data_IF_951046107354
#
_entry.id   IF_951046107354
#
_cell.length_a   1.000
_cell.length_b   1.000
_cell.length_c   1.000
_cell.angle_alpha   90.00
_cell.angle_beta   90.00
_cell.angle_gamma   90.00
#
_symmetry.space_group_name_H-M   'P 1'
#
loop_
_entity.id
_entity.type
_entity.pdbx_description
1 polymer ?
#
# COMPACT_ATOMS: atom_id res chain seq x y z
N UNK A 1 9.62 13.00 -1.06
CA UNK A 1 10.96 13.46 -2.34
C UNK A 1 11.56 12.45 -1.18
N UNK A 2 12.81 12.01 -1.49
CA UNK A 2 13.37 11.21 -1.01
C UNK A 2 14.07 12.06 -0.13
N UNK A 3 14.93 13.27 -0.25
CA UNK A 3 15.23 14.50 0.78
C UNK A 3 14.54 14.94 2.05
N UNK A 4 13.09 14.42 1.89
CA UNK A 4 12.34 14.23 3.07
C UNK A 4 12.88 13.20 4.04
N UNK A 5 13.04 12.30 3.73
CA UNK A 5 12.93 10.90 4.49
C UNK A 5 13.65 11.17 5.92
N UNK A 6 15.35 11.33 5.50
CA UNK A 6 16.68 11.70 6.83
C UNK A 6 15.29 12.23 7.82
N UNK A 7 15.35 13.64 7.44
CA UNK A 7 14.58 14.29 8.56
C UNK A 7 13.59 13.86 9.03
N UNK A 8 12.58 13.17 8.43
CA UNK A 8 11.48 12.55 8.97
C UNK A 8 11.79 11.17 10.00
N UNK A 9 12.85 10.44 10.04
CA UNK A 9 13.41 9.51 10.49
C UNK A 9 13.80 9.94 11.63
N UNK A 10 14.74 11.55 11.89
CA UNK A 10 15.22 11.80 12.57
C UNK A 10 14.25 12.16 14.17
N UNK A 11 13.32 13.12 13.35
CA UNK A 11 11.96 13.84 13.96
C UNK A 11 11.47 12.52 14.60
N UNK A 12 10.93 11.70 13.78
CA UNK A 12 10.86 10.82 14.61
C UNK A 12 11.16 9.76 15.56
N UNK A 13 12.12 9.66 15.47
CA UNK A 13 13.61 9.10 16.52
C UNK A 13 13.09 10.03 17.98
N UNK A 14 13.23 10.93 17.91
CA UNK A 14 13.27 12.08 19.00
C UNK A 14 12.00 12.21 19.75
N UNK A 15 10.56 11.50 18.77
CA UNK A 15 9.38 11.21 19.44
C UNK A 15 9.15 9.83 20.07
N UNK A 16 10.07 9.01 20.38
CA UNK A 16 9.89 7.53 19.69
C UNK A 16 9.16 6.88 20.75
N UNK A 17 9.79 7.25 21.86
CA UNK A 17 9.22 7.14 23.49
C UNK A 17 7.91 7.58 23.78
N UNK A 18 7.39 8.75 23.13
CA UNK A 18 6.04 8.94 23.37
C UNK A 18 4.93 7.69 22.55
N UNK A 19 5.43 7.14 21.34
CA UNK A 19 4.87 6.28 20.59
C UNK A 19 3.70 5.64 21.53
N UNK A 20 2.77 5.67 21.28
CA UNK A 20 1.75 4.84 22.27
C UNK A 20 1.08 3.04 20.95
N UNK A 21 1.62 3.40 19.80
CA UNK A 21 1.10 2.24 18.56
C UNK A 21 1.95 2.28 17.89
N UNK A 22 2.29 1.20 17.17
CA UNK A 22 3.62 1.13 15.69
C UNK A 22 3.17 2.27 14.97
N UNK A 23 4.45 2.27 14.01
CA UNK A 23 4.50 3.51 13.22
C UNK A 23 4.51 2.72 11.63
N UNK A 24 3.61 3.01 10.76
CA UNK A 24 3.91 2.75 9.12
C UNK A 24 4.43 3.53 8.32
N UNK A 25 6.00 3.10 7.50
CA UNK A 25 6.45 4.42 7.17
C UNK A 25 6.50 4.12 5.24
N UNK A 26 5.24 5.30 4.68
CA UNK A 26 5.43 4.49 3.78
C UNK A 26 5.96 5.55 1.99
N UNK A 27 6.52 4.93 1.44
CA UNK A 27 6.74 5.25 0.63
C UNK A 27 6.21 4.78 -0.99
N UNK A 28 6.07 5.30 -2.14
CA UNK A 28 5.66 4.91 -3.71
C UNK A 28 7.21 4.76 -4.51
N UNK A 29 7.70 3.38 -4.43
CA UNK A 29 8.89 3.53 -4.82
C UNK A 29 9.23 2.48 -6.08
N UNK A 30 7.78 2.19 -7.05
CA UNK A 30 7.84 1.84 -8.14
C UNK A 30 6.51 2.54 -8.79
N UNK A 31 6.92 2.68 -10.56
CA UNK A 31 5.88 2.99 -11.07
C UNK A 31 5.11 2.10 -11.08
N UNK A 32 3.31 2.76 -11.11
CA UNK A 32 2.24 1.88 -11.06
C UNK A 32 1.69 2.13 -11.88
N UNK A 33 0.17 1.60 -12.49
CA UNK A 33 -0.45 1.62 -13.17
C UNK A 33 -1.29 3.12 -13.04
N UNK A 34 -0.86 3.65 -14.45
CA UNK A 34 -1.61 5.25 -15.27
C UNK A 34 -0.84 6.18 -13.47
N UNK A 35 0.98 5.97 -13.14
CA UNK A 35 1.36 6.70 -12.47
C UNK A 35 2.47 7.15 -13.14
N UNK A 36 3.24 8.53 -12.68
CA UNK A 36 4.67 9.25 -12.95
C UNK A 36 5.49 7.97 -12.56
N UNK A 37 6.80 8.37 -13.32
CA UNK A 37 7.95 7.39 -13.35
C UNK A 37 8.74 8.16 -12.14
N UNK A 38 8.37 9.39 -11.22
CA UNK A 38 8.73 9.86 -10.43
C UNK A 38 8.61 9.61 -8.82
N UNK A 39 8.87 8.12 -8.48
CA UNK A 39 9.00 7.71 -7.58
C UNK A 39 10.58 7.94 -6.33
N UNK A 40 10.32 7.28 -5.28
CA UNK A 40 11.42 7.17 -4.52
C UNK A 40 12.15 6.46 -4.75
N UNK A 41 13.52 6.61 -4.80
CA UNK A 41 14.54 5.35 -4.27
C UNK A 41 14.37 4.59 -3.97
N UNK A 42 13.85 3.40 -4.08
CA UNK A 42 14.19 1.88 -3.52
C UNK A 42 14.99 1.84 -2.04
N UNK A 43 16.20 1.67 -2.86
CA UNK A 43 17.54 1.52 -2.01
C UNK A 43 17.74 2.30 -0.97
N UNK A 44 17.76 3.91 -1.40
CA UNK A 44 18.16 4.89 -0.36
C UNK A 44 16.75 5.18 0.58
N UNK A 45 15.52 4.74 0.24
CA UNK A 45 14.50 4.84 0.96
C UNK A 45 14.58 3.87 2.23
N UNK A 46 15.10 2.45 1.75
CA UNK A 46 14.57 1.02 2.70
C UNK A 46 15.99 1.11 3.31
N UNK A 47 17.36 1.65 2.89
CA UNK A 47 18.56 1.72 3.93
C UNK A 47 18.02 2.84 5.06
N UNK A 48 18.05 3.79 4.83
CA UNK A 48 17.44 5.12 5.52
C UNK A 48 16.70 4.96 6.74
N UNK A 49 15.67 4.65 6.04
CA UNK A 49 14.13 4.01 7.31
C UNK A 49 14.83 3.12 8.55
N UNK A 50 14.84 1.82 7.52
CA UNK A 50 15.63 0.73 8.61
C UNK A 50 16.80 0.84 9.44
N UNK A 51 17.96 1.57 8.90
CA UNK A 51 19.31 2.10 9.97
C UNK A 51 18.64 2.90 10.91
N UNK A 52 16.99 3.43 11.25
CA UNK A 52 16.73 4.23 11.97
C UNK A 52 15.86 3.49 13.13
N UNK A 53 14.85 2.75 12.32
CA UNK A 53 14.04 1.45 12.45
C UNK A 53 14.27 0.09 12.16
N UNK A 54 14.96 -0.43 12.59
CA UNK A 54 14.81 -2.14 12.05
C UNK A 54 13.62 -2.88 12.05
N UNK A 55 12.48 -2.34 13.01
CA UNK A 55 11.75 -3.71 13.77
C UNK A 55 10.27 -2.54 13.31
N UNK A 56 10.52 -1.50 12.03
CA UNK A 56 9.10 -0.63 11.57
C UNK A 56 8.28 -1.49 10.47
N UNK A 57 7.11 -1.11 10.34
CA UNK A 57 6.38 -1.92 9.09
C UNK A 57 6.19 -0.70 8.21
N UNK A 58 6.72 -1.67 6.64
CA UNK A 58 7.05 -0.86 5.68
C UNK A 58 5.36 -0.73 5.32
N UNK A 59 5.31 0.66 4.24
CA UNK A 59 4.32 0.41 3.39
C UNK A 59 4.70 1.06 2.36
N UNK A 60 5.20 0.08 1.29
CA UNK A 60 5.95 0.11 -0.25
C UNK A 60 4.72 -0.16 -1.61
N UNK A 61 4.44 1.88 -2.01
CA UNK A 61 3.71 1.31 -3.25
C UNK A 61 4.18 1.82 -4.22
N UNK A 62 3.24 2.30 -5.52
CA UNK A 62 3.54 2.40 -7.09
C UNK A 62 2.96 3.57 -6.30
N UNK A 63 3.24 4.68 -7.48
CA UNK A 63 2.90 5.71 -8.06
C UNK A 63 1.67 5.38 -8.62
N UNK A 64 0.55 5.84 -9.11
CA UNK A 64 -1.00 5.56 -9.37
C UNK A 64 -1.45 6.59 -9.77
N UNK A 65 -2.39 6.86 -11.09
CA UNK A 65 -3.25 7.25 -11.32
C UNK A 65 -4.88 6.60 -11.56
N UNK A 66 -5.81 7.42 -11.69
CA UNK A 66 -6.79 7.05 -11.87
C UNK A 66 -7.54 8.40 -12.43
N UNK A 67 -7.67 8.07 -13.57
CA UNK A 67 -8.79 8.86 -14.84
C UNK A 67 -9.99 8.83 -15.33
N UNK A 68 -10.91 9.60 -14.93
CA UNK A 68 -12.31 9.30 -15.38
C UNK A 68 -12.51 8.80 -17.16
N UNK A 69 -13.33 7.93 -17.13
CA UNK A 69 -14.06 7.86 -18.38
C UNK A 69 -13.06 6.90 -19.53
N UNK A 70 -12.02 7.01 -18.74
CA UNK A 70 -10.73 6.00 -19.29
C UNK A 70 -10.88 4.58 -18.68
N UNK A 71 -10.22 3.61 -19.52
CA UNK A 71 -9.80 2.57 -19.00
C UNK A 71 -8.84 2.67 -17.75
N UNK A 72 -8.66 2.19 -16.67
CA UNK A 72 -7.72 2.29 -15.62
C UNK A 72 -7.23 0.84 -15.74
N UNK A 73 -5.73 0.51 -15.77
CA UNK A 73 -5.13 -0.84 -15.79
C UNK A 73 -4.89 -1.09 -14.58
N UNK A 74 -5.08 -2.11 -13.93
CA UNK A 74 -4.59 -2.39 -12.77
C UNK A 74 -2.98 -3.15 -12.67
N UNK A 75 -3.00 -3.26 -11.63
CA UNK A 75 -0.90 -4.02 -11.20
C UNK A 75 -1.16 -4.74 -12.06
N UNK A 76 -0.03 -5.16 -13.19
CA UNK A 76 0.42 -6.28 -13.75
C UNK A 76 1.49 -7.35 -13.29
N UNK A 77 1.69 -7.87 -13.86
CA UNK A 77 2.77 -9.06 -13.50
C UNK A 77 3.89 -8.36 -13.32
N UNK A 78 4.53 -7.43 -14.19
CA UNK A 78 6.04 -6.95 -14.04
C UNK A 78 5.86 -6.40 -12.51
N UNK A 79 4.92 -5.43 -12.56
CA UNK A 79 4.72 -4.77 -11.30
C UNK A 79 5.12 -5.41 -9.93
N UNK A 80 3.88 -6.36 -9.76
CA UNK A 80 4.21 -6.93 -8.74
C UNK A 80 5.22 -8.16 -8.26
N UNK A 81 5.90 -8.77 -9.32
CA UNK A 81 7.40 -9.26 -9.33
C UNK A 81 8.36 -8.38 -9.10
N UNK A 82 8.59 -7.18 -9.72
CA UNK A 82 9.17 -6.37 -8.85
C UNK A 82 9.13 -6.25 -7.80
N UNK A 83 8.10 -5.81 -7.06
CA UNK A 83 7.93 -5.45 -6.06
C UNK A 83 8.29 -6.51 -5.16
N UNK A 84 8.02 -7.73 -5.16
CA UNK A 84 8.61 -9.03 -4.40
C UNK A 84 10.35 -9.20 -4.57
N UNK A 85 10.80 -8.55 -5.45
CA UNK A 85 12.43 -8.71 -5.37
C UNK A 85 12.79 -7.85 -4.61
N UNK A 86 12.21 -6.38 -4.66
CA UNK A 86 12.58 -5.63 -3.56
C UNK A 86 12.71 -5.55 -1.90
N UNK A 87 11.62 -6.78 -1.80
CA UNK A 87 10.86 -7.05 -0.66
C UNK A 87 11.34 -8.50 -0.30
N UNK A 88 11.89 -9.61 -1.24
CA UNK A 88 12.69 -10.26 -0.73
C UNK A 88 14.00 -10.23 0.52
N UNK A 89 14.50 -9.59 0.20
CA UNK A 89 15.83 -8.61 1.58
C UNK A 89 15.44 -8.72 2.42
N UNK A 90 14.16 -7.75 2.89
CA UNK A 90 13.68 -7.28 4.03
C UNK A 90 13.20 -8.55 5.02
N UNK A 91 13.28 -8.14 6.42
CA UNK A 91 12.68 -8.52 7.47
C UNK A 91 11.74 -8.05 8.36
N UNK A 92 11.29 -6.71 7.68
CA UNK A 92 10.11 -6.25 8.33
C UNK A 92 8.82 -6.40 7.38
N UNK A 93 7.56 -6.30 8.34
CA UNK A 93 6.45 -6.69 7.60
C UNK A 93 6.53 -5.58 6.95
N UNK A 94 5.62 -5.73 5.43
CA UNK A 94 5.03 -4.93 4.34
C UNK A 94 3.64 -5.30 3.93
N UNK A 95 3.46 -3.42 3.90
CA UNK A 95 2.12 -3.73 3.61
C UNK A 95 2.04 -2.67 2.36
N UNK A 96 1.40 -3.44 1.31
CA UNK A 96 1.15 -3.09 -0.39
C UNK A 96 0.21 -1.66 -0.01
N UNK A 97 0.09 -0.51 -0.19
CA UNK A 97 -0.88 0.37 -0.54
C UNK A 97 -1.45 -0.03 -2.10
N UNK A 98 -2.37 -0.13 -2.42
CA UNK A 98 -3.40 -0.23 -3.42
C UNK A 98 -4.36 0.47 -3.83
N UNK A 99 -4.40 1.14 -5.04
CA UNK A 99 -6.11 1.95 -4.89
C UNK A 99 -7.04 1.09 -5.47
N UNK A 100 -7.90 1.67 -4.38
CA UNK A 100 -9.26 0.55 -4.45
C UNK A 100 -9.89 0.39 -6.35
N UNK A 101 -9.93 1.41 -6.93
CA UNK A 101 -10.28 1.31 -8.44
C UNK A 101 -9.31 0.54 -9.20
N UNK A 102 -8.46 0.09 -8.94
CA UNK A 102 -7.49 -0.41 -9.50
C UNK A 102 -7.67 -2.20 -9.06
N UNK A 103 -8.04 -2.57 -7.88
CA UNK A 103 -7.59 -3.84 -7.79
C UNK A 103 -8.31 -4.94 -8.26
N UNK A 104 -9.88 -4.06 -8.30
CA UNK A 104 -10.38 -5.56 -9.01
C UNK A 104 -9.56 -6.36 -10.68
N UNK A 105 -9.24 -5.68 -11.55
CA UNK A 105 -8.13 -5.95 -12.37
C UNK A 105 -7.20 -6.51 -11.65
N UNK A 106 -6.64 -6.84 -10.87
CA UNK A 106 -5.00 -7.25 -10.21
C UNK A 106 -5.55 -8.09 -9.33
N UNK A 107 -6.43 -9.05 -8.93
CA UNK A 107 -6.51 -10.07 -7.81
C UNK A 107 -5.47 -10.76 -7.84
N UNK A 108 -5.42 -11.73 -9.23
CA UNK A 108 -4.33 -12.71 -9.39
C UNK A 108 -2.65 -12.42 -9.28
N UNK A 109 -2.25 -11.09 -9.12
CA UNK A 109 -1.14 -10.44 -9.15
C UNK A 109 -0.94 -10.39 -7.69
N UNK A 110 -1.97 -9.59 -7.40
CA UNK A 110 -1.70 -9.49 -6.18
C UNK A 110 -1.78 -10.50 -4.85
N UNK A 111 -2.25 -10.99 -5.07
CA UNK A 111 -2.70 -12.69 -4.81
C UNK A 111 -1.14 -13.38 -4.60
N UNK A 112 -0.86 -13.37 -5.83
CA UNK A 112 0.22 -14.31 -5.51
C UNK A 112 1.49 -13.41 -5.36
N UNK A 113 1.42 -11.81 -4.69
CA UNK A 113 2.90 -11.36 -4.36
C UNK A 113 2.42 -11.52 -3.05
N UNK A 114 1.29 -11.67 -2.39
CA UNK A 114 0.87 -11.83 -0.61
C UNK A 114 1.22 -13.09 -0.55
N UNK A 115 1.33 -14.40 -1.85
CA UNK A 115 1.55 -16.07 -1.00
C UNK A 115 2.92 -15.79 -1.26
N UNK A 116 4.28 -14.75 -1.31
CA UNK A 116 5.68 -14.94 -1.66
C UNK A 116 5.95 -14.37 -0.19
N UNK A 117 5.37 -14.09 1.22
CA UNK A 117 5.91 -14.02 2.59
C UNK A 117 4.39 -13.76 3.45
N UNK A 118 4.56 -14.04 4.34
CA UNK A 118 3.20 -13.91 5.34
C UNK A 118 3.75 -12.82 6.13
N UNK A 119 4.64 -12.01 6.13
CA UNK A 119 4.58 -10.53 6.29
C UNK A 119 4.19 -9.44 5.83
N UNK A 120 3.39 -10.17 4.37
CA UNK A 120 2.42 -9.08 3.21
C UNK A 120 1.58 -8.90 3.33
N UNK A 121 0.94 -7.76 3.88
CA UNK A 121 -0.55 -7.17 3.48
C UNK A 121 -0.95 -6.03 2.47
N UNK A 122 -1.65 -5.83 2.28
CA UNK A 122 -2.56 -4.80 1.36
C UNK A 122 -3.32 -3.44 2.52
N UNK A 123 -3.03 -2.67 1.90
CA UNK A 123 -3.97 -1.66 2.44
C UNK A 123 -4.40 -0.44 1.20
N UNK A 124 -5.84 -1.06 1.29
CA UNK A 124 -6.92 -0.60 0.02
C UNK A 124 -6.94 0.88 0.53
N UNK A 125 -6.23 2.03 -0.36
CA UNK A 125 -6.73 3.48 -0.38
C UNK A 125 -7.59 3.78 -1.67
N UNK A 126 -8.11 5.02 -1.26
CA UNK A 126 -8.46 5.84 -2.34
C UNK A 126 -8.24 7.30 -2.65
N UNK A 127 -8.03 7.37 -3.55
CA UNK A 127 -8.43 9.13 -3.85
C UNK A 127 -9.36 10.07 -3.62
N UNK A 128 -9.71 10.94 -3.25
CA UNK A 128 -11.03 11.87 -3.40
C UNK A 128 -11.90 11.60 -4.86
N UNK A 129 -10.84 11.65 -5.74
CA UNK A 129 -11.92 11.43 -6.88
C UNK A 129 -11.95 10.28 -7.55
N UNK A 130 -11.36 9.18 -7.17
CA UNK A 130 -11.42 7.62 -7.56
C UNK A 130 -12.92 7.24 -7.40
N UNK A 131 -13.52 6.85 -8.45
CA UNK A 131 -14.18 6.23 -8.70
C UNK A 131 -14.34 4.68 -8.45
N UNK A 132 -14.97 4.13 -7.36
CA UNK A 132 -14.96 2.77 -7.21
C UNK A 132 -16.50 2.38 -6.45
N UNK A 133 -17.02 1.04 -6.06
CA UNK A 133 -18.15 0.69 -5.98
C UNK A 133 -17.90 -0.11 -3.94
N UNK A 134 -18.84 -0.20 -3.56
CA UNK A 134 -19.04 -1.03 -2.28
C UNK A 134 -19.10 -2.34 -2.78
N UNK A 135 -19.56 -2.98 -3.85
CA UNK A 135 -19.63 -4.36 -4.54
C UNK A 135 -17.97 -4.38 -4.88
N UNK A 136 -16.82 -3.18 -5.34
CA UNK A 136 -15.68 -4.08 -5.41
C UNK A 136 -14.36 -3.97 -4.35
N UNK A 137 -15.39 -3.17 -2.90
CA UNK A 137 -14.69 -3.52 -1.77
C UNK A 137 -15.01 -4.94 -1.37
N UNK A 138 -16.21 -5.39 -1.43
CA UNK A 138 -16.70 -6.75 -1.11
C UNK A 138 -16.12 -7.87 -1.83
N UNK A 139 -15.90 -7.30 -3.30
CA UNK A 139 -15.00 -8.18 -4.01
C UNK A 139 -13.55 -8.20 -3.61
N UNK A 140 -12.96 -7.25 -3.50
CA UNK A 140 -11.57 -7.58 -2.77
C UNK A 140 -11.49 -8.08 -0.82
N UNK A 141 -12.71 -8.17 -0.46
CA UNK A 141 -12.62 -8.80 0.79
C UNK A 141 -13.14 -10.48 1.25
N UNK A 142 -13.18 -10.65 -0.44
CA UNK A 142 -13.64 -11.77 -0.69
C UNK A 142 -12.88 -13.00 -1.32
N UNK A 143 -11.84 -12.19 -2.15
CA UNK A 143 -10.78 -12.99 -2.64
C UNK A 143 -9.46 -12.76 -1.98
N UNK A 144 -9.32 -11.67 -1.08
CA UNK A 144 -8.10 -12.05 0.32
C UNK A 144 -8.24 -12.29 1.83
N UNK A 145 -7.42 -12.93 2.18
CA UNK A 145 -7.29 -12.99 3.57
C UNK A 145 -8.15 -11.66 4.41
N UNK A 146 -9.00 -11.52 4.76
CA UNK A 146 -9.62 -10.20 5.81
C UNK A 146 -8.24 -10.16 7.43
N UNK A 147 -7.79 -10.79 7.36
CA UNK A 147 -6.35 -10.62 8.48
C UNK A 147 -5.44 -9.16 8.31
N UNK A 148 -5.05 -10.07 6.83
CA UNK A 148 -4.50 -9.17 6.04
C UNK A 148 -4.47 -8.30 4.70
N UNK A 149 -5.43 -7.49 5.17
CA UNK A 149 -6.26 -6.59 3.85
C UNK A 149 -6.59 -5.25 5.43
N UNK A 150 -6.25 -4.22 4.92
CA UNK A 150 -6.40 -3.06 5.81
C UNK A 150 -6.97 -2.17 4.89
N UNK A 151 -7.84 -1.03 5.23
CA UNK A 151 -8.77 -0.41 4.02
C UNK A 151 -8.66 1.34 4.76
N UNK A 152 -7.35 2.31 4.18
CA UNK A 152 -7.82 3.59 4.26
C UNK A 152 -8.66 4.07 3.43
N UNK A 153 -9.85 4.15 3.50
CA UNK A 153 -10.99 5.10 3.03
C UNK A 153 -11.70 6.31 3.52
N UNK A 154 -12.13 6.91 2.76
CA UNK A 154 -12.93 7.68 3.27
C UNK A 154 -14.34 7.96 3.23
N UNK A 155 -14.70 8.56 4.07
CA UNK A 155 -16.54 8.94 4.16
C UNK A 155 -17.43 9.18 3.12
N UNK A 156 -17.90 8.91 2.51
CA UNK A 156 -19.14 7.81 3.16
C UNK A 156 -19.06 6.47 2.85
N UNK A 157 -17.85 6.26 1.78
CA UNK A 157 -18.07 5.19 0.90
C UNK A 157 -17.48 3.83 2.63
N UNK A 158 -16.69 3.99 3.30
CA UNK A 158 -16.02 3.73 4.18
C UNK A 158 -17.46 3.25 5.22
N UNK A 159 -18.64 4.02 5.45
CA UNK A 159 -19.55 3.62 6.51
C UNK A 159 -20.73 2.88 5.45
N UNK A 160 -20.71 2.91 4.23
CA UNK A 160 -21.45 1.66 3.38
C UNK A 160 -20.49 0.76 3.34
N UNK A 161 -19.63 0.55 3.07
CA UNK A 161 -18.47 -0.72 3.11
C UNK A 161 -19.04 -1.65 4.63
N UNK A 162 -18.67 -0.89 5.63
CA UNK A 162 -19.01 -1.17 7.25
C UNK A 162 -20.45 -1.88 7.21
N UNK A 163 -21.34 -1.32 6.57
CA UNK A 163 -22.79 -1.71 6.98
C UNK A 163 -22.99 -3.24 6.10
N UNK A 164 -22.32 -3.01 4.53
CA UNK A 164 -22.49 -3.89 4.13
C UNK A 164 -21.96 -5.58 4.44
N UNK A 165 -20.74 -5.53 5.46
CA UNK A 165 -20.40 -6.37 5.95
C UNK A 165 -20.79 -6.50 7.43
N UNK A 166 -21.54 -6.42 8.25
CA UNK A 166 -22.41 -6.59 9.16
C UNK A 166 -21.39 -5.53 10.23
N UNK A 167 -20.54 -4.69 10.18
CA UNK A 167 -19.43 -4.70 11.44
C UNK A 167 -19.96 -2.82 11.75
N UNK A 168 -21.28 -2.50 12.26
CA UNK A 168 -21.62 -1.45 13.02
C UNK A 168 -21.49 -1.66 14.35
#
# INVERSE_FOLDING_TARGET
SLEAVRPSMELLEGVKQQLRRPVWINADILPGPNGSDAVVDAGRFLDTVTSFFPNVTLSLGWTTGWHPGKHNEGYDWMMVKEMAQICDTLSQPVTFPVRAALVRQSVSELSWLLQQSDRYSLTIWAGKEDVYSVEDLLYIRENFDKSRVYYDISEPQNSEFKKAIGAE
#
